data_IF_794080337691
#
_entry.id   IF_794080337691
#
_cell.length_a   1.000
_cell.length_b   1.000
_cell.length_c   1.000
_cell.angle_alpha   90.00
_cell.angle_beta   90.00
_cell.angle_gamma   90.00
#
_symmetry.space_group_name_H-M   'P 1'
#
loop_
_entity.id
_entity.type
_entity.pdbx_description
1 polymer ?
#
# COMPACT_ATOMS: atom_id res chain seq x y z
N UNK A 1 52.50 42.55 -45.24
CA UNK A 1 51.66 41.85 -45.31
C UNK A 1 49.96 41.66 -44.92
N UNK A 2 49.12 42.29 -45.74
CA UNK A 2 48.02 42.42 -45.34
C UNK A 2 46.55 40.92 -45.55
N UNK A 3 45.91 41.48 -44.60
CA UNK A 3 44.69 40.35 -44.36
C UNK A 3 43.67 40.63 -43.72
N UNK A 4 42.43 41.05 -44.15
CA UNK A 4 41.31 42.14 -43.87
C UNK A 4 40.33 41.17 -43.26
N UNK A 5 39.46 41.60 -42.93
CA UNK A 5 38.07 41.30 -42.35
C UNK A 5 37.90 40.07 -41.56
N UNK A 6 36.73 40.22 -40.36
CA UNK A 6 35.30 40.81 -40.38
C UNK A 6 35.44 41.18 -38.86
N UNK A 7 34.45 42.02 -38.81
CA UNK A 7 33.47 42.61 -38.27
C UNK A 7 31.84 41.40 -37.54
N UNK A 8 31.75 41.16 -36.43
CA UNK A 8 30.09 41.18 -36.35
C UNK A 8 30.02 41.68 -34.94
N UNK A 9 28.88 42.46 -35.06
CA UNK A 9 28.59 43.23 -33.56
C UNK A 9 26.85 42.98 -33.11
N UNK A 10 26.79 42.66 -31.82
CA UNK A 10 25.66 42.78 -31.36
C UNK A 10 24.72 41.82 -31.05
N UNK A 11 23.84 41.97 -29.84
CA UNK A 11 22.90 41.45 -28.89
C UNK A 11 23.71 40.18 -27.66
N UNK A 12 23.18 41.16 -26.66
CA UNK A 12 22.00 41.14 -25.88
C UNK A 12 21.01 40.58 -25.51
N UNK A 13 21.11 40.36 -24.11
CA UNK A 13 20.00 39.60 -23.41
C UNK A 13 20.73 39.49 -21.62
N UNK A 14 20.14 40.17 -20.81
CA UNK A 14 20.22 40.63 -19.35
C UNK A 14 19.18 39.11 -19.07
N UNK A 15 19.88 38.23 -18.03
CA UNK A 15 18.65 37.38 -18.10
C UNK A 15 18.61 37.66 -16.71
N UNK A 16 17.29 37.63 -16.16
CA UNK A 16 16.74 37.92 -14.72
C UNK A 16 16.79 36.59 -14.15
N UNK A 17 17.69 36.94 -13.07
CA UNK A 17 17.61 35.67 -11.78
C UNK A 17 15.89 35.78 -11.22
N UNK A 18 15.24 34.87 -11.84
CA UNK A 18 13.95 34.48 -11.50
C UNK A 18 14.06 34.07 -9.79
N UNK A 19 13.68 34.19 -9.39
CA UNK A 19 13.73 34.22 -7.58
C UNK A 19 12.59 32.66 -7.47
N UNK A 20 12.63 32.00 -7.77
CA UNK A 20 11.65 30.34 -7.45
C UNK A 20 11.32 30.76 -5.94
N UNK A 21 10.16 31.19 -5.67
CA UNK A 21 9.33 30.80 -4.45
C UNK A 21 9.36 29.33 -4.59
N UNK A 22 10.08 29.03 -3.36
CA UNK A 22 9.50 27.67 -3.10
C UNK A 22 8.62 27.23 -2.22
N UNK A 23 7.30 27.16 -3.51
CA UNK A 23 5.67 26.77 -2.81
C UNK A 23 6.25 25.61 -2.09
N UNK A 24 6.06 25.50 -0.88
CA UNK A 24 6.34 23.99 -0.21
C UNK A 24 5.02 23.85 -0.35
N UNK A 25 4.84 23.09 -1.28
CA UNK A 25 3.60 21.71 -1.35
C UNK A 25 3.23 20.92 -0.21
N UNK A 26 2.51 21.27 0.22
CA UNK A 26 1.82 20.13 1.23
C UNK A 26 1.92 18.81 0.55
N UNK A 27 2.74 18.00 1.47
CA UNK A 27 2.37 16.37 0.98
C UNK A 27 1.71 16.21 -0.30
N UNK A 28 2.14 15.72 -1.33
CA UNK A 28 0.78 14.67 -1.64
C UNK A 28 0.13 13.96 -0.98
N UNK A 29 -1.09 14.27 -0.79
CA UNK A 29 -2.27 13.38 -0.21
C UNK A 29 -1.82 12.13 -1.04
N UNK A 30 -1.29 11.15 -0.03
CA UNK A 30 -0.32 9.92 -0.89
C UNK A 30 -1.74 8.73 -0.42
N UNK A 31 -2.92 9.10 -2.09
CA UNK A 31 -3.73 7.98 -1.86
C UNK A 31 -3.27 6.74 -0.76
N UNK A 32 -3.90 6.20 0.06
CA UNK A 32 -3.78 5.45 1.07
C UNK A 32 -3.82 3.83 0.36
N UNK A 33 -2.56 3.51 0.21
CA UNK A 33 -2.42 2.77 -1.28
C UNK A 33 -2.61 1.26 -0.49
N UNK A 34 -3.85 0.68 -0.89
CA UNK A 34 -4.43 -0.07 -0.83
C UNK A 34 -3.88 -1.57 -1.16
N UNK A 35 -3.25 -2.67 -0.57
CA UNK A 35 -2.53 -3.34 -1.06
C UNK A 35 -3.70 -4.49 -0.97
N UNK A 36 -4.04 -5.13 -2.68
CA UNK A 36 -4.57 -6.43 -3.05
C UNK A 36 -3.59 -7.48 -2.68
N UNK A 37 -4.84 -8.46 -2.05
CA UNK A 37 -4.22 -9.89 -2.22
C UNK A 37 -5.05 -11.37 -2.33
N UNK A 38 -4.82 -11.49 -3.52
CA UNK A 38 -5.95 -12.43 -4.00
C UNK A 38 -6.31 -13.74 -3.04
N UNK A 39 -5.55 -14.09 -1.93
CA UNK A 39 -6.02 -14.58 -1.13
C UNK A 39 -5.14 -14.64 0.13
N UNK A 40 -6.10 -15.02 1.36
CA UNK A 40 -5.63 -14.82 2.77
C UNK A 40 -5.89 -16.33 3.47
N UNK A 41 -4.84 -16.72 4.31
CA UNK A 41 -5.71 -17.89 5.08
C UNK A 41 -5.13 -17.38 6.47
N UNK A 42 -6.29 -17.42 7.27
CA UNK A 42 -6.07 -17.17 8.64
C UNK A 42 -6.28 -18.34 9.85
N UNK A 43 -5.92 -18.38 11.37
CA UNK A 43 -6.62 -19.16 12.01
C UNK A 43 -7.88 -18.39 12.78
N UNK A 44 -8.24 -16.93 12.57
CA UNK A 44 -9.20 -16.42 13.39
C UNK A 44 -9.93 -15.42 12.41
N UNK A 45 -10.53 -16.09 11.44
CA UNK A 45 -11.84 -15.15 11.18
C UNK A 45 -13.15 -15.80 11.05
N UNK A 46 -13.81 -14.96 12.26
CA UNK A 46 -14.85 -15.35 12.98
C UNK A 46 -16.21 -14.15 12.78
N UNK A 47 -17.23 -14.89 12.25
CA UNK A 47 -18.09 -13.45 12.65
C UNK A 47 -18.63 -13.06 13.89
N UNK A 48 -18.25 -11.77 14.16
CA UNK A 48 -19.00 -11.39 15.32
C UNK A 48 -20.50 -10.91 15.07
N UNK A 49 -20.98 -10.03 16.29
CA UNK A 49 -22.61 -9.51 16.15
C UNK A 49 -22.37 -8.43 15.09
N UNK A 50 -21.34 -7.73 15.24
CA UNK A 50 -21.15 -6.52 14.38
C UNK A 50 -20.37 -6.48 13.22
N UNK A 51 -20.05 -8.10 12.60
CA UNK A 51 -18.13 -7.55 11.48
C UNK A 51 -17.65 -9.37 11.73
N UNK A 52 -16.61 -9.25 11.41
CA UNK A 52 -15.69 -10.08 11.43
C UNK A 52 -14.34 -9.85 12.19
N UNK A 53 -13.87 -10.62 13.00
CA UNK A 53 -12.24 -10.98 13.62
C UNK A 53 -11.53 -11.54 12.78
N UNK A 54 -10.70 -10.68 12.74
CA UNK A 54 -9.57 -10.84 11.29
C UNK A 54 -8.29 -9.90 12.18
N UNK A 55 -7.75 -10.50 12.84
CA UNK A 55 -6.26 -9.81 13.96
C UNK A 55 -4.82 -9.72 12.88
N UNK A 56 -4.85 -11.14 12.08
CA UNK A 56 -4.12 -11.43 11.22
C UNK A 56 -4.24 -12.12 9.93
N UNK A 57 -3.31 -11.21 9.00
CA UNK A 57 -3.61 -11.63 7.72
C UNK A 57 -2.06 -12.37 7.40
N UNK A 58 -2.20 -13.28 6.87
CA UNK A 58 -0.90 -14.21 5.57
C UNK A 58 -1.78 -15.33 4.35
N UNK A 59 -0.98 -13.90 3.66
CA UNK A 59 -1.52 -14.13 2.23
C UNK A 59 -0.07 -14.39 1.38
N UNK A 60 -0.37 -15.36 0.46
CA UNK A 60 1.13 -15.66 -0.80
C UNK A 60 1.54 -14.43 -1.47
N UNK A 61 2.89 -14.09 -1.17
CA UNK A 61 3.50 -12.95 -1.70
C UNK A 61 3.00 -13.06 -3.14
N UNK A 62 3.18 -14.23 -3.93
CA UNK A 62 2.60 -13.84 -5.24
C UNK A 62 1.79 -13.94 -5.74
N UNK A 63 0.79 -13.69 -4.98
CA UNK A 63 -0.66 -12.97 -5.05
C UNK A 63 -1.30 -12.08 -4.48
N UNK A 64 0.03 -11.58 -4.15
CA UNK A 64 -0.18 -9.97 -3.42
C UNK A 64 0.91 -9.20 -4.05
N UNK A 65 0.22 -7.56 -4.10
CA UNK A 65 0.85 -6.40 -4.54
C UNK A 65 1.11 -5.35 -3.41
N UNK A 66 1.99 -6.12 -2.13
CA UNK A 66 2.64 -5.64 -0.81
C UNK A 66 3.57 -4.86 -1.83
N UNK A 67 3.67 -3.94 -1.42
CA UNK A 67 4.25 -2.56 -0.86
C UNK A 67 4.02 -1.75 0.48
N UNK A 68 5.61 -1.76 1.06
CA UNK A 68 5.54 -1.38 2.62
C UNK A 68 5.80 0.42 2.07
N UNK A 69 4.53 1.16 2.45
CA UNK A 69 4.02 2.50 2.59
C UNK A 69 4.33 3.00 3.86
N UNK A 70 4.44 2.08 4.97
CA UNK A 70 4.25 2.44 6.38
C UNK A 70 2.39 2.46 6.94
N UNK A 71 2.65 2.65 8.09
CA UNK A 71 1.44 2.05 8.73
C UNK A 71 0.15 3.68 8.88
N UNK A 72 -0.69 3.81 8.68
CA UNK A 72 -1.83 2.37 8.71
C UNK A 72 -1.86 1.32 7.42
N UNK A 73 -1.61 0.24 7.14
CA UNK A 73 -1.88 -0.41 5.73
C UNK A 73 -2.72 -1.26 5.58
N UNK A 74 -3.74 -0.88 4.79
CA UNK A 74 -4.76 -1.32 4.03
C UNK A 74 -4.94 -1.87 3.60
N UNK A 75 -5.79 -3.07 3.23
CA UNK A 75 -6.02 -4.41 2.48
C UNK A 75 -7.17 -4.58 1.97
N UNK A 76 -6.76 -5.56 0.52
CA UNK A 76 -8.33 -5.93 -0.09
C UNK A 76 -7.55 -7.47 -0.16
N UNK A 77 -8.79 -8.00 0.24
CA UNK A 77 -8.35 -9.71 0.02
C UNK A 77 -9.88 -10.17 -0.99
N UNK A 78 -9.06 -11.03 -1.78
CA UNK A 78 -10.21 -11.06 -2.71
C UNK A 78 -11.00 -12.42 -2.26
N UNK A 79 -10.32 -13.28 -1.08
CA UNK A 79 -10.80 -14.48 -0.56
C UNK A 79 -10.16 -14.99 0.69
N UNK A 80 -10.83 -14.16 1.88
CA UNK A 80 -10.28 -14.60 3.34
C UNK A 80 -11.08 -15.75 3.57
N UNK A 81 -9.93 -17.08 3.93
CA UNK A 81 -10.06 -18.21 4.69
C UNK A 81 -9.82 -18.68 5.66
N UNK A 82 -10.66 -19.06 6.68
CA UNK A 82 -10.08 -19.53 8.09
C UNK A 82 -11.06 -20.95 8.23
N UNK A 83 -9.79 -21.59 8.98
CA UNK A 83 -10.48 -23.08 9.85
C UNK A 83 -10.41 -22.59 10.87
N UNK A 84 -12.00 -23.17 11.80
CA UNK A 84 -11.78 -22.34 13.64
C UNK A 84 -12.58 -24.28 13.98
N UNK A 85 -11.63 -24.52 14.81
CA UNK A 85 -12.03 -25.13 15.80
C UNK A 85 -13.13 -24.98 16.45
N UNK A 86 -14.37 -25.79 16.08
CA UNK A 86 -15.34 -25.52 17.31
C UNK A 86 -15.57 -26.61 18.19
N UNK A 87 -16.21 -26.23 19.52
CA UNK A 87 -16.07 -27.09 20.55
C UNK A 87 -16.74 -28.82 19.98
N UNK A 88 -16.09 -29.83 20.27
CA UNK A 88 -16.08 -31.00 20.23
C UNK A 88 -15.32 -31.59 18.87
N UNK A 89 -14.35 -30.74 19.05
CA UNK A 89 -13.43 -31.20 17.36
C UNK A 89 -13.57 -31.02 16.43
N UNK A 90 -14.88 -31.02 16.17
CA UNK A 90 -15.89 -30.19 14.56
C UNK A 90 -14.37 -29.00 14.28
N UNK A 91 -14.22 -29.10 12.82
CA UNK A 91 -13.97 -27.83 12.49
C UNK A 91 -15.06 -27.39 11.42
N UNK A 92 -15.06 -25.89 11.19
CA UNK A 92 -16.54 -25.00 10.68
C UNK A 92 -14.70 -24.09 9.83
N UNK A 93 -15.11 -23.94 8.59
CA UNK A 93 -14.21 -23.34 7.58
C UNK A 93 -15.33 -22.20 6.83
N UNK A 94 -14.66 -20.67 7.58
CA UNK A 94 -15.54 -19.82 6.83
C UNK A 94 -14.53 -18.88 5.38
N UNK A 95 -15.81 -18.74 5.31
CA UNK A 95 -14.93 -17.71 3.63
C UNK A 95 -15.76 -16.32 3.81
N UNK A 96 -14.75 -15.57 3.74
CA UNK A 96 -15.28 -14.07 3.10
C UNK A 96 -14.48 -13.60 2.29
N UNK A 97 -15.47 -12.94 0.75
CA UNK A 97 -14.84 -12.44 -0.62
C UNK A 97 -14.83 -10.89 -0.14
N UNK A 98 -13.90 -10.39 -0.73
CA UNK A 98 -13.60 -9.19 -0.86
C UNK A 98 -13.28 -8.30 0.72
N UNK A 99 -12.75 -8.75 1.45
CA UNK A 99 -12.57 -8.63 2.87
C UNK A 99 -11.99 -7.17 2.58
N UNK A 100 -12.18 -6.09 3.12
CA UNK A 100 -11.29 -4.84 3.28
C UNK A 100 -10.73 -5.01 4.74
N UNK A 101 -9.50 -4.58 4.96
CA UNK A 101 -8.96 -4.50 6.58
C UNK A 101 -8.37 -3.59 6.74
N UNK A 102 -8.25 -2.93 7.82
CA UNK A 102 -6.51 -2.05 8.22
C UNK A 102 -6.05 -2.78 9.24
N UNK A 103 -4.66 -2.56 8.94
CA UNK A 103 -4.17 -2.95 10.12
C UNK A 103 -2.75 -2.49 10.37
N UNK A 104 -2.37 -2.60 11.77
CA UNK A 104 -1.22 -1.38 12.54
C UNK A 104 -0.07 -1.80 11.86
N UNK A 105 0.04 -3.32 11.30
CA UNK A 105 2.15 -3.81 11.30
C UNK A 105 1.66 -4.99 10.46
N UNK A 106 2.20 -4.55 8.72
CA UNK A 106 2.62 -5.74 7.56
C UNK A 106 4.03 -6.04 7.65
N UNK A 107 4.55 -6.53 6.96
CA UNK A 107 5.83 -7.06 5.98
C UNK A 107 5.37 -8.21 5.09
N UNK A 108 6.85 -8.62 4.59
CA UNK A 108 7.07 -10.15 4.16
C UNK A 108 7.98 -10.80 4.95
N UNK A 109 7.23 -11.97 4.71
CA UNK A 109 7.72 -13.02 5.58
C UNK A 109 8.51 -14.09 4.57
N UNK A 110 9.11 -13.98 3.55
CA UNK A 110 9.66 -14.80 2.77
C UNK A 110 8.77 -15.12 1.47
N UNK A 111 7.64 -16.00 1.23
CA UNK A 111 6.87 -16.25 0.71
C UNK A 111 5.78 -15.65 1.14
N UNK A 112 5.69 -15.29 1.91
CA UNK A 112 4.47 -14.57 2.42
C UNK A 112 4.09 -12.87 2.99
N UNK A 113 3.27 -12.20 2.59
CA UNK A 113 2.83 -11.14 3.20
C UNK A 113 1.90 -11.50 4.43
N UNK A 114 2.24 -10.89 5.75
CA UNK A 114 1.76 -11.03 7.29
C UNK A 114 1.71 -9.99 7.31
N UNK A 115 0.29 -9.74 7.80
CA UNK A 115 0.01 -8.02 8.84
C UNK A 115 -0.64 -8.51 10.40
N UNK A 116 -0.76 -7.83 11.04
CA UNK A 116 -1.34 -7.80 12.30
C UNK A 116 -2.05 -6.35 13.00
N UNK A 117 -2.78 -6.92 13.96
CA UNK A 117 -3.71 -5.64 14.49
C UNK A 117 -4.86 -4.84 13.34
N UNK A 118 -4.77 -6.55 12.44
CA UNK A 118 -6.09 -6.32 11.51
C UNK A 118 -7.56 -6.06 12.06
N UNK A 119 -8.23 -5.09 11.23
CA UNK A 119 -9.61 -5.07 11.51
C UNK A 119 -10.37 -4.23 10.55
N UNK A 120 -11.49 -4.83 10.24
CA UNK A 120 -13.01 -4.91 9.30
C UNK A 120 -13.28 -3.02 9.93
N UNK A 121 -12.59 -1.82 9.46
CA UNK A 121 -13.23 -0.49 9.55
C UNK A 121 -15.15 -1.24 9.21
N UNK A 122 -15.57 -0.06 10.13
CA UNK A 122 -17.35 -0.45 10.12
C UNK A 122 -17.54 1.06 9.32
#
# INVERSE_FOLDING_TARGET
MTHRSRRVLATGAVLAAATSAVVTGAPPAQAATTTYCSTSTTVILRPTGGGYLFPHLSAPAAGCDFVDNGAPYHFTIGRATSTVITGGGQSSTYTVDNLKTQCTAAGTDGSYVRASGCYVPS
#
